data_IF_097262748069
#
_entry.id   IF_097262748069
#
_cell.length_a   1.000
_cell.length_b   1.000
_cell.length_c   1.000
_cell.angle_alpha   90.00
_cell.angle_beta   90.00
_cell.angle_gamma   90.00
#
_symmetry.space_group_name_H-M   'P 1'
#
loop_
_entity.id
_entity.type
_entity.pdbx_description
1 polymer ?
#
# COMPACT_ATOMS: atom_id res chain seq x y z
N UNK A 1 -28.72 -41.33 -42.68
CA UNK A 1 -28.55 -39.78 -42.81
C UNK A 1 -27.71 -39.39 -41.89
N UNK A 2 -26.40 -39.03 -42.32
CA UNK A 2 -25.70 -37.99 -42.01
C UNK A 2 -25.89 -37.07 -41.04
N UNK A 3 -25.82 -36.92 -40.25
CA UNK A 3 -26.07 -35.18 -39.50
C UNK A 3 -26.16 -33.70 -40.03
N UNK A 4 -27.15 -33.01 -40.52
CA UNK A 4 -26.84 -31.78 -41.04
C UNK A 4 -25.77 -30.89 -40.27
N UNK A 5 -25.04 -30.30 -41.05
CA UNK A 5 -23.80 -29.66 -40.60
C UNK A 5 -24.59 -28.39 -39.62
N UNK A 6 -24.50 -28.33 -38.24
CA UNK A 6 -25.55 -27.05 -37.14
C UNK A 6 -24.63 -25.77 -38.00
N UNK A 7 -25.28 -24.64 -38.17
CA UNK A 7 -24.87 -23.90 -39.41
C UNK A 7 -24.68 -22.52 -38.62
N UNK A 8 -24.87 -22.73 -36.96
CA UNK A 8 -24.78 -21.79 -35.63
C UNK A 8 -23.92 -22.09 -35.04
N UNK A 9 -22.47 -22.43 -35.40
CA UNK A 9 -21.13 -22.82 -34.72
C UNK A 9 -20.50 -21.65 -34.41
N UNK A 10 -20.54 -21.05 -32.82
CA UNK A 10 -19.59 -20.23 -32.51
C UNK A 10 -18.35 -21.30 -31.72
N UNK A 11 -17.12 -20.80 -31.61
CA UNK A 11 -16.01 -21.61 -31.57
C UNK A 11 -15.53 -21.23 -30.25
N UNK A 12 -16.40 -20.94 -29.36
CA UNK A 12 -16.59 -21.18 -28.56
C UNK A 12 -17.48 -22.16 -27.78
N UNK A 13 -16.79 -22.96 -26.44
CA UNK A 13 -17.37 -24.08 -26.28
C UNK A 13 -18.23 -24.29 -25.26
N UNK A 14 -19.98 -24.85 -25.56
CA UNK A 14 -21.15 -24.82 -24.68
C UNK A 14 -22.21 -23.26 -24.88
N UNK A 15 -21.32 -22.75 -25.93
CA UNK A 15 -22.11 -21.09 -26.52
C UNK A 15 -22.94 -21.72 -27.82
N UNK A 16 -24.36 -20.98 -27.66
CA UNK A 16 -25.20 -21.21 -28.75
C UNK A 16 -26.03 -20.10 -29.49
N UNK A 17 -25.79 -20.07 -30.47
CA UNK A 17 -26.72 -19.26 -31.88
C UNK A 17 -27.78 -19.70 -31.85
N UNK A 18 -28.87 -19.11 -31.24
CA UNK A 18 -31.08 -19.03 -31.46
C UNK A 18 -31.18 -17.53 -32.14
N UNK A 19 -31.50 -18.14 -33.79
CA UNK A 19 -32.57 -17.08 -34.11
C UNK A 19 -33.67 -17.40 -33.81
N UNK A 20 -34.53 -15.87 -33.46
CA UNK A 20 -35.80 -15.75 -33.24
C UNK A 20 -36.11 -15.18 -34.63
N UNK A 21 -37.10 -16.10 -35.07
CA UNK A 21 -37.53 -16.06 -36.15
C UNK A 21 -38.90 -14.93 -36.02
N UNK A 22 -39.28 -14.53 -35.31
CA UNK A 22 -40.31 -13.49 -35.09
C UNK A 22 -39.97 -11.94 -34.43
N UNK A 23 -38.41 -12.54 -33.85
CA UNK A 23 -37.86 -10.69 -34.18
C UNK A 23 -36.73 -10.66 -35.05
N UNK A 24 -36.54 -11.53 -35.71
CA UNK A 24 -34.92 -11.23 -36.84
C UNK A 24 -33.83 -10.74 -35.93
N UNK A 25 -33.86 -11.04 -34.87
CA UNK A 25 -32.55 -11.04 -34.19
C UNK A 25 -31.89 -12.53 -33.50
N UNK A 26 -30.32 -12.55 -33.49
CA UNK A 26 -30.08 -13.84 -32.77
C UNK A 26 -29.47 -13.70 -31.12
N UNK A 27 -29.81 -14.43 -30.43
CA UNK A 27 -29.93 -14.40 -29.20
C UNK A 27 -28.79 -15.38 -28.71
N UNK A 28 -27.86 -15.04 -27.68
CA UNK A 28 -26.78 -16.07 -27.47
C UNK A 28 -27.10 -16.94 -26.21
N UNK A 29 -26.76 -17.72 -25.70
CA UNK A 29 -26.81 -18.67 -24.73
C UNK A 29 -26.21 -19.36 -24.34
N UNK A 30 -25.83 -19.96 -23.25
CA UNK A 30 -24.62 -20.33 -22.71
C UNK A 30 -24.90 -21.82 -21.96
N UNK A 31 -24.33 -23.06 -22.16
CA UNK A 31 -25.09 -23.86 -21.44
C UNK A 31 -23.71 -23.96 -20.54
N UNK A 32 -24.31 -24.30 -19.28
CA UNK A 32 -23.36 -24.59 -18.21
C UNK A 32 -22.42 -26.14 -18.19
N UNK A 33 -21.60 -26.32 -18.41
CA UNK A 33 -21.01 -28.33 -18.64
C UNK A 33 -21.12 -28.75 -17.17
N UNK A 34 -21.20 -28.08 -15.84
CA UNK A 34 -21.61 -28.86 -15.13
C UNK A 34 -22.88 -29.24 -14.74
N UNK A 35 -23.90 -28.20 -14.58
CA UNK A 35 -25.15 -28.39 -14.58
C UNK A 35 -26.11 -28.57 -15.58
N UNK A 36 -25.31 -28.59 -16.91
CA UNK A 36 -26.38 -28.50 -17.89
C UNK A 36 -27.38 -27.41 -18.66
N UNK A 37 -27.54 -26.31 -17.39
CA UNK A 37 -28.52 -25.41 -17.47
C UNK A 37 -27.96 -24.47 -18.16
N UNK A 38 -28.79 -23.82 -19.22
CA UNK A 38 -28.74 -22.95 -19.84
C UNK A 38 -28.96 -21.46 -19.63
N UNK A 39 -28.27 -20.28 -20.04
CA UNK A 39 -28.19 -18.86 -19.51
C UNK A 39 -28.13 -17.80 -20.53
N UNK A 40 -29.43 -17.29 -20.91
CA UNK A 40 -29.15 -16.06 -21.95
C UNK A 40 -27.79 -14.94 -21.51
N UNK A 41 -27.53 -14.50 -22.67
CA UNK A 41 -26.40 -14.05 -22.85
C UNK A 41 -26.45 -12.43 -23.75
N UNK A 42 -27.69 -12.32 -24.27
CA UNK A 42 -28.48 -11.53 -24.72
C UNK A 42 -27.79 -11.45 -26.32
N UNK A 43 -27.72 -10.49 -27.38
CA UNK A 43 -27.85 -10.37 -28.51
C UNK A 43 -26.00 -9.76 -29.28
N UNK A 44 -25.61 -9.45 -28.27
CA UNK A 44 -23.83 -9.18 -28.80
C UNK A 44 -22.96 -10.32 -28.54
N UNK A 45 -22.65 -10.54 -29.79
CA UNK A 45 -21.68 -11.66 -29.76
C UNK A 45 -20.37 -11.77 -29.38
N UNK A 46 -19.59 -10.55 -29.24
CA UNK A 46 -18.53 -10.22 -28.35
C UNK A 46 -18.31 -10.65 -27.13
N UNK A 47 -19.80 -10.01 -26.67
CA UNK A 47 -19.49 -9.90 -25.39
C UNK A 47 -19.96 -11.40 -24.23
N UNK A 48 -21.27 -12.15 -25.25
CA UNK A 48 -21.25 -13.50 -24.88
C UNK A 48 -19.90 -14.41 -25.12
N UNK A 49 -19.41 -14.36 -25.82
CA UNK A 49 -18.26 -15.84 -26.34
C UNK A 49 -17.14 -14.82 -25.03
N UNK A 50 -16.99 -13.82 -24.82
CA UNK A 50 -16.13 -13.50 -23.44
C UNK A 50 -16.69 -14.24 -22.34
N UNK A 51 -17.72 -13.96 -21.96
CA UNK A 51 -18.25 -14.51 -20.62
C UNK A 51 -18.26 -16.08 -20.47
N UNK A 52 -18.78 -16.55 -21.69
CA UNK A 52 -18.66 -18.03 -22.03
C UNK A 52 -17.05 -18.41 -21.91
N UNK A 53 -16.34 -18.06 -22.05
CA UNK A 53 -14.90 -18.39 -22.60
C UNK A 53 -14.10 -18.26 -21.10
N UNK A 54 -14.37 -16.88 -20.45
CA UNK A 54 -14.35 -16.81 -18.95
C UNK A 54 -15.18 -17.65 -17.89
N UNK A 55 -16.28 -18.18 -18.34
CA UNK A 55 -17.17 -19.15 -17.42
C UNK A 55 -16.34 -20.60 -17.62
N UNK A 56 -16.15 -21.33 -18.90
CA UNK A 56 -15.24 -21.97 -18.94
C UNK A 56 -13.70 -22.63 -18.73
N UNK A 57 -12.97 -20.95 -18.34
CA UNK A 57 -11.93 -21.31 -17.28
C UNK A 57 -12.07 -20.87 -16.23
N UNK A 58 -13.22 -20.31 -15.52
CA UNK A 58 -13.32 -20.98 -14.63
C UNK A 58 -13.63 -21.90 -13.78
N UNK A 59 -14.50 -23.07 -14.47
CA UNK A 59 -14.94 -24.37 -14.41
C UNK A 59 -13.80 -25.03 -14.45
N UNK A 60 -13.14 -25.20 -15.84
CA UNK A 60 -11.82 -25.83 -15.90
C UNK A 60 -10.57 -25.30 -14.79
N UNK A 61 -10.38 -24.68 -13.95
CA UNK A 61 -10.01 -24.21 -12.63
C UNK A 61 -10.28 -25.02 -11.27
N UNK A 62 -11.67 -25.02 -11.41
CA UNK A 62 -12.44 -25.54 -10.24
C UNK A 62 -12.24 -27.30 -10.25
N UNK A 63 -12.45 -27.95 -11.46
CA UNK A 63 -12.04 -28.59 -11.34
C UNK A 63 -10.92 -29.30 -11.50
N UNK A 64 -9.97 -28.67 -11.64
CA UNK A 64 -8.34 -28.73 -11.46
C UNK A 64 -8.17 -28.51 -9.97
N UNK A 65 -8.64 -27.74 -9.50
CA UNK A 65 -8.49 -27.52 -7.93
C UNK A 65 -9.13 -28.64 -7.28
N UNK A 66 -10.53 -29.07 -7.65
CA UNK A 66 -11.13 -29.91 -6.88
C UNK A 66 -10.22 -31.74 -7.14
N UNK A 67 -9.34 -32.24 -8.37
CA UNK A 67 -8.65 -32.80 -8.50
C UNK A 67 -7.39 -32.92 -7.21
N UNK A 68 -6.96 -31.65 -7.00
CA UNK A 68 -6.28 -31.31 -7.03
C UNK A 68 -6.01 -31.34 -5.20
N UNK A 69 -7.03 -31.16 -4.40
CA UNK A 69 -7.37 -31.26 -3.07
C UNK A 69 -7.56 -32.71 -2.44
N UNK A 70 -8.06 -33.63 -3.91
CA UNK A 70 -8.71 -35.24 -3.84
C UNK A 70 -7.39 -35.62 -3.90
N UNK A 71 -6.36 -35.12 -4.12
CA UNK A 71 -4.95 -35.95 -4.33
C UNK A 71 -4.26 -35.53 -2.89
N UNK A 72 -4.18 -34.28 -2.61
CA UNK A 72 -3.65 -33.75 -1.26
C UNK A 72 -4.57 -34.56 0.28
N UNK A 73 -6.15 -35.16 0.07
CA UNK A 73 -6.72 -35.60 0.65
C UNK A 73 -5.99 -37.24 1.05
N UNK A 74 -4.98 -37.73 0.09
CA UNK A 74 -4.51 -38.52 0.22
C UNK A 74 -3.06 -38.71 1.41
N UNK A 75 -3.24 -39.34 2.53
CA UNK A 75 -2.12 -39.03 3.39
C UNK A 75 -0.78 -39.57 2.33
N UNK A 76 -0.54 -40.26 1.62
CA UNK A 76 0.62 -40.92 1.11
C UNK A 76 1.24 -40.39 0.12
N UNK A 77 0.22 -39.56 -0.83
CA UNK A 77 0.55 -38.57 -1.72
C UNK A 77 1.06 -37.38 -1.15
N UNK A 78 0.99 -36.53 0.21
CA UNK A 78 1.32 -35.41 0.98
C UNK A 78 2.86 -35.91 1.42
N UNK A 79 2.57 -37.14 2.02
CA UNK A 79 3.99 -37.49 2.77
C UNK A 79 4.96 -37.76 1.39
N UNK A 80 4.98 -37.89 0.09
CA UNK A 80 5.82 -38.13 -0.75
C UNK A 80 6.31 -36.64 -1.18
N UNK A 81 5.23 -35.81 -1.63
CA UNK A 81 5.23 -34.34 -2.37
C UNK A 81 5.17 -33.53 -1.81
N UNK A 82 4.71 -32.95 -0.45
CA UNK A 82 4.65 -32.32 0.55
C UNK A 82 4.06 -31.16 0.41
N UNK A 83 3.47 -30.42 1.31
CA UNK A 83 1.94 -29.62 1.43
C UNK A 83 2.06 -28.43 -0.21
N UNK A 84 1.37 -28.10 -0.64
CA UNK A 84 1.04 -27.12 -1.59
C UNK A 84 1.27 -25.48 -0.73
N UNK A 85 1.71 -24.99 -1.77
CA UNK A 85 2.31 -23.48 -1.35
C UNK A 85 0.98 -22.86 -0.80
N UNK A 86 -0.27 -22.93 -1.31
CA UNK A 86 -1.23 -22.01 -1.36
C UNK A 86 -1.84 -22.84 0.08
N UNK A 87 -1.41 -24.00 0.69
CA UNK A 87 -1.85 -24.54 1.95
C UNK A 87 -1.08 -24.19 2.71
N UNK A 88 0.02 -24.15 2.47
CA UNK A 88 0.65 -23.39 3.27
C UNK A 88 0.71 -22.15 3.78
N UNK A 89 0.40 -21.06 3.05
CA UNK A 89 0.11 -19.88 3.13
C UNK A 89 -1.54 -19.43 4.07
N UNK A 90 -2.34 -20.42 3.58
CA UNK A 90 -3.49 -20.56 4.66
C UNK A 90 -3.31 -20.53 5.99
N UNK A 91 -2.06 -21.34 6.22
CA UNK A 91 -1.56 -21.80 7.56
C UNK A 91 -1.22 -20.78 8.22
N UNK A 92 -0.10 -20.22 7.32
CA UNK A 92 0.63 -19.09 7.47
C UNK A 92 0.36 -17.80 7.85
N UNK A 93 -1.05 -17.38 7.29
CA UNK A 93 -1.92 -16.04 7.49
C UNK A 93 -2.75 -16.08 9.26
N UNK A 94 -2.81 -17.89 9.37
CA UNK A 94 -3.84 -18.15 10.86
C UNK A 94 -2.44 -17.47 12.04
N UNK A 95 -1.08 -17.46 11.29
CA UNK A 95 -0.23 -17.01 12.13
C UNK A 95 -0.16 -15.80 12.36
N UNK A 96 -0.20 -14.94 11.21
CA UNK A 96 0.07 -13.49 11.36
C UNK A 96 -1.95 -13.61 11.70
N UNK A 97 -2.71 -13.97 11.70
CA UNK A 97 -3.89 -13.58 12.47
C UNK A 97 -3.59 -13.35 13.93
N UNK A 98 -3.26 -14.42 14.66
CA UNK A 98 -2.80 -15.05 16.10
C UNK A 98 -1.54 -13.60 16.17
N UNK A 99 -0.52 -12.85 15.57
CA UNK A 99 0.22 -11.97 15.79
C UNK A 99 -0.63 -11.06 15.96
N UNK A 100 -2.29 -10.59 14.87
CA UNK A 100 -2.77 -9.78 15.04
C UNK A 100 -3.26 -9.39 16.54
N UNK A 101 -3.85 -10.11 16.72
CA UNK A 101 -4.58 -10.16 17.87
C UNK A 101 -3.87 -10.03 19.75
N UNK A 102 -2.42 -10.76 19.13
CA UNK A 102 -1.63 -10.70 20.11
C UNK A 102 -0.86 -8.89 20.46
N UNK A 103 -1.14 -8.36 19.02
CA UNK A 103 -0.55 -6.99 18.94
C UNK A 103 0.66 -6.83 18.62
N UNK A 104 1.26 -7.96 17.67
CA UNK A 104 2.62 -8.06 17.63
C UNK A 104 3.06 -7.22 16.19
N UNK A 105 1.88 -7.47 15.52
CA UNK A 105 1.68 -6.81 14.11
C UNK A 105 0.59 -5.91 14.19
N UNK A 106 0.76 -4.42 13.31
CA UNK A 106 -0.49 -3.90 13.01
C UNK A 106 -1.62 -4.21 11.81
N UNK A 107 -2.72 -3.76 12.01
CA UNK A 107 -3.48 -3.99 11.20
C UNK A 107 -3.36 -3.86 9.59
N UNK A 108 -2.77 -2.88 9.49
CA UNK A 108 -1.76 -2.45 7.87
C UNK A 108 -1.23 -3.30 7.74
N UNK A 109 -0.33 -3.44 8.53
CA UNK A 109 1.19 -4.98 8.60
C UNK A 109 0.28 -6.05 8.14
N UNK A 110 -0.66 -6.33 8.88
CA UNK A 110 -1.31 -7.61 8.87
C UNK A 110 -2.05 -7.55 7.29
N UNK A 111 -2.96 -6.77 6.82
CA UNK A 111 -3.13 -6.50 5.23
C UNK A 111 -2.14 -6.37 4.23
N UNK A 112 -1.32 -5.72 4.40
CA UNK A 112 -0.20 -5.87 2.98
C UNK A 112 0.20 -7.05 3.00
N UNK A 113 0.72 -7.84 4.26
CA UNK A 113 1.21 -9.01 4.43
C UNK A 113 -0.01 -10.23 3.27
N UNK A 114 -1.20 -10.09 3.43
CA UNK A 114 -2.11 -10.87 3.08
C UNK A 114 -2.27 -10.44 1.54
N UNK A 115 -2.31 -9.41 1.34
CA UNK A 115 -2.07 -8.90 -0.23
C UNK A 115 -1.01 -9.49 -0.87
N UNK A 116 -0.01 -9.71 0.11
CA UNK A 116 1.41 -10.21 -1.10
C UNK A 116 1.34 -11.81 -0.91
N UNK A 117 0.84 -12.26 0.14
CA UNK A 117 0.69 -13.71 0.01
C UNK A 117 -0.09 -14.09 -0.95
N UNK A 118 -1.18 -13.95 -1.05
CA UNK A 118 -2.45 -13.71 -2.08
C UNK A 118 -1.72 -13.62 -3.46
N UNK A 119 -0.90 -12.79 -3.74
CA UNK A 119 -0.13 -12.65 -5.06
C UNK A 119 0.58 -13.62 -5.33
N UNK A 120 1.61 -13.79 -4.07
CA UNK A 120 2.12 -15.13 -4.83
C UNK A 120 1.73 -16.56 -5.19
N UNK A 121 0.27 -16.85 -3.75
CA UNK A 121 -0.23 -17.63 -3.93
C UNK A 121 -1.12 -18.28 -5.54
N UNK A 122 -1.33 -16.68 -6.40
CA UNK A 122 -2.00 -16.41 -7.63
C UNK A 122 -0.69 -16.90 -8.82
N UNK A 123 0.35 -17.01 -8.26
CA UNK A 123 1.60 -17.37 -9.62
C UNK A 123 1.86 -18.60 -9.15
N UNK A 124 2.09 -19.21 -7.81
CA UNK A 124 2.82 -20.84 -7.71
C UNK A 124 2.13 -21.25 -6.47
N UNK A 125 0.66 -21.07 -6.23
CA UNK A 125 0.06 -21.99 -5.19
C UNK A 125 -0.25 -23.59 -5.39
N UNK A 126 -0.20 -23.78 -6.51
CA UNK A 126 -0.72 -25.28 -7.13
C UNK A 126 0.99 -25.90 -6.83
N UNK A 127 1.66 -25.55 -6.68
CA UNK A 127 3.33 -25.84 -6.85
C UNK A 127 3.52 -26.76 -5.16
N UNK A 128 4.32 -27.81 -4.87
CA UNK A 128 4.73 -28.22 -3.50
C UNK A 128 5.70 -26.94 -3.24
N UNK A 129 5.70 -26.73 -1.91
CA UNK A 129 6.58 -26.32 -1.66
C UNK A 129 8.31 -26.52 -1.66
N UNK A 130 8.14 -27.78 -1.25
CA UNK A 130 9.68 -28.72 -1.52
C UNK A 130 10.41 -28.44 -2.91
N UNK A 131 9.48 -28.39 -4.09
CA UNK A 131 9.43 -28.43 -5.87
C UNK A 131 9.83 -26.79 -6.13
N UNK A 132 9.45 -25.93 -5.27
CA UNK A 132 9.60 -24.32 -5.72
C UNK A 132 11.57 -24.18 -5.49
N UNK A 133 12.12 -23.83 -6.43
CA UNK A 133 13.43 -22.99 -6.84
C UNK A 133 13.43 -21.81 -6.38
N UNK A 134 15.02 -21.05 -6.47
CA UNK A 134 15.60 -19.50 -6.59
C UNK A 134 14.80 -19.51 -7.94
N UNK A 135 15.09 -19.83 -9.13
CA UNK A 135 14.57 -19.60 -10.05
C UNK A 135 12.69 -18.91 -10.29
N UNK A 136 12.33 -19.97 -10.04
CA UNK A 136 10.60 -19.61 -9.62
C UNK A 136 10.33 -17.95 -9.23
N UNK A 137 11.04 -17.62 -8.09
CA UNK A 137 10.68 -16.71 -7.31
C UNK A 137 11.35 -15.46 -8.09
N UNK A 138 13.34 -15.68 -8.89
CA UNK A 138 13.69 -14.67 -9.80
C UNK A 138 12.27 -14.13 -10.79
N UNK A 139 11.93 -15.03 -11.68
CA UNK A 139 11.26 -14.54 -12.60
C UNK A 139 10.05 -13.61 -12.15
N UNK A 140 10.06 -14.12 -10.72
CA UNK A 140 8.35 -13.03 -10.27
C UNK A 140 8.98 -11.88 -9.98
N UNK A 141 10.22 -11.72 -9.45
CA UNK A 141 11.04 -10.25 -9.37
C UNK A 141 11.46 -9.70 -10.30
N UNK A 142 11.98 -10.43 -11.19
CA UNK A 142 12.22 -10.07 -12.54
C UNK A 142 11.00 -8.77 -13.42
N UNK A 143 9.89 -9.57 -13.41
CA UNK A 143 8.73 -8.60 -13.89
C UNK A 143 8.62 -7.22 -12.75
N UNK A 144 9.22 -7.23 -11.96
CA UNK A 144 8.29 -6.04 -11.25
C UNK A 144 10.03 -5.25 -11.11
N UNK A 145 11.08 -5.76 -11.27
CA UNK A 145 12.38 -4.99 -11.88
C UNK A 145 12.55 -4.80 -13.13
N UNK A 146 11.66 -4.75 -14.17
CA UNK A 146 11.73 -4.63 -15.49
C UNK A 146 10.51 -3.19 -16.03
N UNK A 147 9.95 -3.12 -14.79
CA UNK A 147 9.24 -1.80 -14.31
C UNK A 147 9.52 -1.03 -13.64
N UNK A 148 10.56 -1.16 -12.76
CA UNK A 148 11.37 -0.03 -12.16
C UNK A 148 10.67 0.05 -10.84
N UNK A 149 9.73 -1.38 -10.51
CA UNK A 149 9.59 -1.60 -9.04
C UNK A 149 9.64 -2.06 -8.22
N UNK A 150 11.67 -1.53 -8.01
CA UNK A 150 12.28 -2.12 -7.35
C UNK A 150 12.02 -2.55 -6.08
N UNK A 151 11.53 -1.49 -5.12
CA UNK A 151 10.56 -1.31 -3.88
C UNK A 151 9.84 -2.47 -3.60
N UNK A 152 8.88 -2.76 -4.43
CA UNK A 152 7.44 -3.51 -4.34
C UNK A 152 8.19 -4.92 -4.69
N UNK A 153 9.03 -4.98 -5.49
CA UNK A 153 10.00 -6.62 -5.43
C UNK A 153 10.55 -6.88 -3.99
N UNK A 154 11.59 -5.98 -3.48
CA UNK A 154 11.83 -6.35 -2.11
C UNK A 154 11.17 -6.42 -1.20
N UNK A 155 10.03 -5.81 -0.90
CA UNK A 155 9.56 -6.10 -0.43
C UNK A 155 8.50 -7.43 -0.11
N UNK A 156 7.88 -7.60 -1.50
CA UNK A 156 7.13 -9.35 -1.74
C UNK A 156 8.27 -10.19 -1.28
N UNK A 157 9.61 -10.24 -1.78
CA UNK A 157 10.48 -10.72 -1.36
C UNK A 157 10.85 -11.20 -0.13
N UNK A 158 10.76 -10.26 0.99
CA UNK A 158 10.53 -10.10 2.22
C UNK A 158 10.24 -10.91 2.64
N UNK A 159 8.34 -10.93 2.34
CA UNK A 159 7.48 -11.68 2.86
C UNK A 159 7.32 -13.16 2.44
N UNK A 160 7.71 -13.18 1.04
CA UNK A 160 8.21 -14.82 0.74
C UNK A 160 9.16 -15.30 1.62
N UNK A 161 10.41 -14.92 1.78
CA UNK A 161 11.26 -15.38 3.03
C UNK A 161 11.06 -15.84 4.55
N UNK A 162 9.56 -14.61 4.75
CA UNK A 162 9.27 -15.18 6.16
C UNK A 162 8.27 -16.17 5.86
N UNK A 163 7.60 -16.22 4.86
CA UNK A 163 6.50 -17.38 4.84
C UNK A 163 7.22 -18.79 4.43
N UNK A 164 8.88 -18.69 3.74
CA UNK A 164 9.59 -20.12 4.25
C UNK A 164 10.02 -20.11 5.60
N UNK A 165 10.52 -19.29 5.91
CA UNK A 165 10.98 -19.32 7.72
C UNK A 165 10.13 -20.25 8.35
N UNK A 166 8.79 -19.18 8.30
CA UNK A 166 7.15 -20.45 9.10
C UNK A 166 7.21 -21.46 8.90
N UNK A 167 7.48 -22.02 7.42
CA UNK A 167 7.83 -23.27 7.11
C UNK A 167 8.47 -24.39 7.60
N UNK A 168 9.95 -23.75 7.64
CA UNK A 168 10.88 -24.26 8.48
C UNK A 168 10.73 -24.49 9.75
N UNK A 169 9.84 -23.48 10.54
CA UNK A 169 9.51 -23.93 11.71
C UNK A 169 8.41 -24.92 12.09
N UNK A 170 7.73 -25.23 10.85
CA UNK A 170 6.50 -26.47 10.56
C UNK A 170 6.89 -27.59 10.20
N UNK A 171 8.13 -27.58 9.82
CA UNK A 171 9.14 -28.55 9.63
C UNK A 171 8.07 -28.98 7.61
N UNK A 172 7.60 -28.26 7.17
CA UNK A 172 6.92 -28.45 6.27
C UNK A 172 8.39 -28.39 5.04
N UNK A 173 9.37 -27.70 4.83
CA UNK A 173 10.70 -27.82 4.74
C UNK A 173 11.59 -27.68 5.05
N UNK A 174 12.92 -28.63 4.89
CA UNK A 174 14.04 -28.82 5.56
C UNK A 174 15.01 -27.34 6.04
N UNK A 175 15.51 -27.40 7.57
CA UNK A 175 16.15 -26.14 7.68
C UNK A 175 17.00 -26.21 6.90
N UNK A 176 17.39 -24.16 6.66
CA UNK A 176 17.89 -24.00 5.04
C UNK A 176 17.26 -23.76 3.79
N UNK A 177 16.14 -24.57 3.94
CA UNK A 177 15.43 -24.00 2.55
C UNK A 177 14.55 -23.34 2.38
N UNK A 178 15.00 -21.98 1.62
CA UNK A 178 14.54 -21.11 1.92
C UNK A 178 14.99 -20.30 0.25
N UNK A 179 14.38 -21.01 -0.92
CA UNK A 179 14.70 -20.53 -1.85
C UNK A 179 14.34 -18.80 -2.42
N UNK A 180 13.35 -18.26 -1.67
CA UNK A 180 13.43 -16.47 -2.16
C UNK A 180 14.81 -16.07 -1.40
N UNK A 181 15.16 -16.52 -0.19
CA UNK A 181 16.19 -16.07 0.56
C UNK A 181 17.37 -16.04 -0.08
N UNK A 182 17.63 -16.99 -0.82
CA UNK A 182 19.07 -16.57 -2.06
C UNK A 182 18.68 -16.35 -3.02
N UNK A 183 17.83 -15.68 -3.80
CA UNK A 183 16.89 -14.43 -4.85
C UNK A 183 18.25 -13.46 -4.44
N UNK A 184 18.57 -12.90 -5.39
CA UNK A 184 19.51 -11.57 -5.26
C UNK A 184 18.16 -10.28 -4.57
N UNK A 185 18.80 -9.72 -3.45
CA UNK A 185 17.79 -8.81 -2.50
C UNK A 185 17.68 -7.62 -4.03
N UNK A 186 17.03 -6.94 -4.08
CA UNK A 186 16.62 -5.71 -4.97
C UNK A 186 17.12 -4.62 -3.86
N UNK A 187 17.43 -3.28 -4.53
CA UNK A 187 18.23 -2.59 -3.53
C UNK A 187 17.49 -1.20 -3.84
N UNK A 188 16.30 -0.46 -4.06
CA UNK A 188 15.68 0.23 -4.42
C UNK A 188 16.72 1.64 -4.02
N UNK A 189 16.86 2.36 -5.28
CA UNK A 189 17.12 4.09 -4.89
C UNK A 189 16.22 4.68 -4.41
N UNK A 190 16.46 5.82 -3.42
CA UNK A 190 15.46 7.27 -2.93
C UNK A 190 15.54 8.21 -3.80
N UNK A 191 14.34 7.74 -4.92
CA UNK A 191 14.41 9.00 -6.05
C UNK A 191 13.65 10.63 -5.25
N UNK A 192 12.91 10.22 -4.33
CA UNK A 192 11.89 11.68 -3.73
C UNK A 192 12.89 12.80 -3.23
N UNK A 193 12.56 13.98 -3.61
CA UNK A 193 13.15 15.12 -3.36
C UNK A 193 13.28 15.46 -2.12
N UNK A 194 14.26 16.32 -1.65
CA UNK A 194 13.61 16.98 0.08
C UNK A 194 12.84 18.13 -0.38
N UNK A 195 12.01 18.73 0.32
CA UNK A 195 11.62 20.18 -0.05
C UNK A 195 12.52 21.03 1.14
N UNK A 196 12.63 22.37 -0.16
CA UNK A 196 13.21 23.44 0.61
C UNK A 196 12.39 24.25 1.23
N UNK A 197 13.26 25.29 2.19
CA UNK A 197 12.38 26.02 2.42
C UNK A 197 11.92 26.95 1.73
N UNK A 198 12.34 27.57 0.56
CA UNK A 198 12.13 27.98 -0.60
C UNK A 198 10.73 27.66 -1.12
N UNK A 199 10.89 26.31 -1.64
CA UNK A 199 10.02 25.58 -2.13
C UNK A 199 8.37 25.31 -1.10
N UNK A 200 8.68 25.49 -0.25
CA UNK A 200 7.81 25.04 0.82
C UNK A 200 6.72 26.68 0.80
N UNK A 201 7.56 27.42 0.83
CA UNK A 201 6.91 28.86 0.82
C UNK A 201 6.26 29.21 -0.59
N UNK A 202 6.50 28.54 -1.63
CA UNK A 202 5.80 28.95 -2.72
C UNK A 202 4.16 28.02 -2.40
N UNK A 203 4.64 26.83 -2.04
CA UNK A 203 3.47 26.03 -2.03
C UNK A 203 2.71 26.19 -1.17
N UNK A 204 2.81 26.93 0.27
CA UNK A 204 2.17 27.33 1.06
C UNK A 204 1.26 29.01 0.74
N UNK A 205 2.18 29.93 0.01
CA UNK A 205 1.48 30.81 -0.74
C UNK A 205 0.39 30.50 -2.19
N UNK A 206 0.83 29.94 -2.57
CA UNK A 206 -0.28 29.07 -3.69
C UNK A 206 -1.85 28.92 -3.57
N UNK A 207 -1.73 28.45 -1.91
CA UNK A 207 -3.32 27.96 -1.46
C UNK A 207 -3.80 29.40 -1.00
N UNK A 208 -5.22 29.55 -0.84
CA UNK A 208 -5.80 30.28 -0.41
C UNK A 208 -5.49 30.48 0.80
N UNK A 209 -5.72 31.66 1.51
CA UNK A 209 -5.10 31.83 2.97
C UNK A 209 -5.92 31.01 3.93
N UNK A 210 -7.26 30.76 3.67
CA UNK A 210 -8.56 30.35 4.44
C UNK A 210 -8.09 28.36 4.17
N UNK A 211 -7.28 27.89 3.40
CA UNK A 211 -7.51 26.54 3.13
C UNK A 211 -6.87 25.89 4.31
N UNK A 212 -7.39 24.89 5.01
CA UNK A 212 -7.21 23.56 5.71
C UNK A 212 -6.09 23.11 5.21
N UNK A 213 -5.18 23.30 4.22
CA UNK A 213 -4.30 22.52 3.70
C UNK A 213 -2.76 23.71 4.54
N UNK A 214 -2.77 24.59 4.70
CA UNK A 214 -1.97 26.13 4.91
C UNK A 214 -1.82 25.54 6.63
N UNK A 215 -3.05 25.14 7.55
CA UNK A 215 -2.13 25.22 8.92
C UNK A 215 -2.30 23.88 8.69
N UNK A 216 -2.75 22.36 8.13
CA UNK A 216 -2.02 21.26 8.18
C UNK A 216 -0.46 21.32 7.96
N UNK A 217 0.07 22.68 6.69
CA UNK A 217 1.55 22.30 6.65
C UNK A 217 2.35 23.26 7.46
N UNK A 218 1.93 23.77 8.11
CA UNK A 218 2.06 24.45 9.72
C UNK A 218 2.63 23.87 10.66
N UNK A 219 0.92 22.73 11.22
CA UNK A 219 1.25 22.02 12.15
C UNK A 219 2.34 20.71 11.56
N UNK A 220 2.87 20.47 10.09
CA UNK A 220 3.88 19.39 9.65
C UNK A 220 5.45 20.46 10.07
N UNK A 221 5.55 21.62 9.55
CA UNK A 221 7.01 21.80 10.18
C UNK A 221 7.03 22.47 11.61
N UNK A 222 5.99 22.93 12.34
CA UNK A 222 6.50 23.69 13.70
C UNK A 222 6.25 21.95 14.63
N UNK A 223 5.72 21.29 14.13
CA UNK A 223 5.48 19.60 15.39
C UNK A 223 6.47 18.97 14.75
N UNK A 224 6.80 18.76 13.52
CA UNK A 224 7.68 17.68 13.02
C UNK A 224 7.31 16.17 12.93
N UNK A 225 5.99 16.23 12.96
CA UNK A 225 5.31 15.28 13.44
C UNK A 225 4.78 14.07 11.64
N UNK A 226 4.83 13.46 11.81
CA UNK A 226 3.79 12.29 10.67
C UNK A 226 2.70 13.14 10.64
N UNK A 227 2.37 12.56 9.12
CA UNK A 227 1.03 12.91 8.53
C UNK A 227 -0.04 12.59 9.07
N UNK A 228 0.08 10.86 9.57
CA UNK A 228 -1.20 10.30 9.81
C UNK A 228 -1.76 10.57 11.31
N UNK A 229 -0.57 10.95 12.38
CA UNK A 229 -0.12 12.02 13.59
C UNK A 229 -1.38 13.06 13.10
N UNK A 230 -0.80 13.95 12.39
CA UNK A 230 -1.25 14.96 12.20
C UNK A 230 -2.55 15.13 11.73
N UNK A 231 -3.04 14.32 11.09
CA UNK A 231 -4.51 14.22 10.87
C UNK A 231 -5.47 13.73 12.15
N UNK A 232 -4.92 13.36 13.15
CA UNK A 232 -5.64 12.59 13.71
C UNK A 232 -5.59 13.53 15.55
N UNK A 233 -4.45 14.76 15.52
CA UNK A 233 -4.29 15.83 16.32
C UNK A 233 -6.03 16.72 16.60
N UNK A 234 -6.08 16.46 18.13
CA UNK A 234 -7.21 17.26 18.59
C UNK A 234 -7.06 18.57 19.42
N UNK A 235 -7.97 19.20 19.79
CA UNK A 235 -7.93 20.45 20.36
C UNK A 235 -8.07 19.77 21.42
N UNK A 236 -8.52 18.60 22.41
CA UNK A 236 -8.47 18.23 23.39
C UNK A 236 -7.13 17.95 23.91
N UNK A 237 -6.02 17.60 22.99
CA UNK A 237 -5.07 16.78 23.24
C UNK A 237 -3.98 17.85 23.85
N UNK A 238 -4.75 19.08 23.64
CA UNK A 238 -3.86 20.75 24.39
C UNK A 238 -4.58 20.57 26.00
N UNK A 239 -3.05 20.68 26.79
CA UNK A 239 -3.10 20.61 27.93
C UNK A 239 -2.20 20.72 28.65
N UNK A 240 -1.84 21.90 29.82
CA UNK A 240 -0.83 21.88 30.94
C UNK A 240 0.57 23.25 30.23
N UNK A 241 -0.05 23.72 28.97
CA UNK A 241 0.56 24.68 28.10
C UNK A 241 1.41 23.43 27.19
N UNK A 242 0.85 22.46 26.77
CA UNK A 242 1.43 21.36 25.57
C UNK A 242 0.53 20.82 24.94
N UNK A 243 0.92 20.52 23.60
CA UNK A 243 0.20 19.84 22.61
C UNK A 243 1.15 18.25 23.14
N UNK A 244 -0.57 17.57 23.39
CA UNK A 244 0.61 15.76 23.75
C UNK A 244 0.38 15.25 22.44
N UNK A 245 0.95 14.66 21.88
CA UNK A 245 0.72 13.44 20.45
C UNK A 245 1.34 11.72 21.50
N UNK A 246 0.20 10.63 20.81
CA UNK A 246 0.58 9.97 20.72
C UNK A 246 0.82 9.45 19.73
N UNK A 247 2.83 8.79 18.57
CA UNK A 247 2.55 8.66 17.74
C UNK A 247 2.22 7.13 17.53
N UNK A 248 1.73 7.17 15.91
CA UNK A 248 0.51 6.16 15.86
C UNK A 248 1.67 4.46 15.41
N UNK A 249 2.13 5.16 14.41
CA UNK A 249 3.41 4.47 13.95
C UNK A 249 4.99 3.47 15.29
N UNK A 250 4.54 4.00 16.06
CA UNK A 250 6.15 3.97 17.17
C UNK A 250 5.52 3.81 18.92
N UNK A 251 4.46 4.20 18.87
CA UNK A 251 3.75 4.15 20.19
C UNK A 251 4.45 5.68 21.16
N UNK A 252 5.11 6.14 20.65
CA UNK A 252 5.68 7.44 21.22
C UNK A 252 5.20 8.74 21.71
N UNK A 253 5.29 8.73 22.75
CA UNK A 253 4.81 10.00 23.26
C UNK A 253 5.51 11.03 23.82
N UNK A 254 4.67 12.15 23.25
CA UNK A 254 5.78 13.17 23.27
C UNK A 254 4.50 14.51 23.65
N UNK A 255 5.12 15.83 24.47
CA UNK A 255 4.30 16.93 24.68
C UNK A 255 5.34 18.20 24.44
N UNK A 256 4.76 18.55 23.32
CA UNK A 256 5.39 19.64 22.65
C UNK A 256 5.07 21.24 23.43
N UNK A 257 5.88 21.99 23.68
CA UNK A 257 5.20 23.62 24.49
C UNK A 257 4.59 24.23 23.52
N UNK A 258 3.60 24.87 23.67
CA UNK A 258 2.77 25.68 22.90
C UNK A 258 3.45 26.82 22.29
N UNK A 259 4.84 27.27 23.38
CA UNK A 259 5.86 28.25 23.01
C UNK A 259 7.03 27.83 21.82
N UNK A 260 6.73 26.59 21.07
CA UNK A 260 7.85 26.15 20.65
C UNK A 260 7.60 26.64 19.32
N UNK A 261 8.71 27.68 18.54
CA UNK A 261 8.59 28.72 17.61
C UNK A 261 9.70 28.10 16.39
N UNK A 262 8.90 27.87 15.46
CA UNK A 262 9.84 28.05 13.55
C UNK A 262 10.08 29.57 13.90
N UNK A 263 11.88 29.24 14.32
CA UNK A 263 12.35 30.79 13.73
C UNK A 263 12.35 31.08 12.10
N UNK A 264 12.50 30.28 11.49
CA UNK A 264 12.86 30.28 10.25
C UNK A 264 11.12 30.63 9.57
N UNK A 265 9.97 29.83 10.14
CA UNK A 265 8.53 30.64 9.16
C UNK A 265 8.24 31.90 10.18
N UNK A 266 8.94 31.72 11.21
CA UNK A 266 8.32 33.18 12.46
C UNK A 266 6.87 32.56 12.98
N UNK A 267 6.61 31.57 13.45
CA UNK A 267 5.39 31.30 13.76
C UNK A 267 5.68 29.97 14.74
N UNK A 268 4.40 30.19 16.11
CA UNK A 268 4.64 29.51 17.40
C UNK A 268 3.17 28.46 17.30
N UNK A 269 3.37 27.26 17.77
CA UNK A 269 2.78 26.20 18.20
C UNK A 269 1.37 26.97 18.29
N UNK A 270 1.32 27.41 19.89
CA UNK A 270 -0.28 28.24 19.47
C UNK A 270 -0.74 28.86 18.80
N UNK A 271 -0.01 29.80 18.01
CA UNK A 271 -0.54 30.61 17.22
C UNK A 271 -0.94 29.32 15.87
N UNK A 272 -0.47 28.70 15.31
CA UNK A 272 -0.66 27.37 14.33
C UNK A 272 -1.98 26.62 14.91
N UNK A 273 -2.32 26.24 16.13
CA UNK A 273 -3.49 25.29 16.80
C UNK A 273 -4.60 26.57 17.10
N UNK A 274 -4.29 27.51 17.14
CA UNK A 274 -5.21 28.71 17.33
C UNK A 274 -6.12 29.10 15.68
N UNK A 275 -5.20 29.31 14.51
CA UNK A 275 -5.51 29.20 13.53
C UNK A 275 -5.72 28.23 12.68
N UNK A 276 -5.96 26.97 13.40
CA UNK A 276 -6.58 25.78 12.93
C UNK A 276 -7.94 25.63 13.08
N UNK A 277 -8.86 26.54 13.72
CA UNK A 277 -10.25 27.52 14.33
C UNK A 277 -10.88 27.84 13.21
N UNK A 278 -11.65 27.07 12.83
CA UNK A 278 -12.63 27.71 11.72
C UNK A 278 -14.25 27.92 12.12
N UNK A 279 -15.06 27.69 11.11
CA UNK A 279 -16.10 28.22 11.07
C UNK A 279 -16.88 26.61 11.22
N UNK A 280 -16.28 25.62 11.47
CA UNK A 280 -16.34 24.68 11.56
C UNK A 280 -16.42 23.62 12.75
N UNK A 281 -17.72 23.45 13.91
CA UNK A 281 -17.13 22.65 15.30
C UNK A 281 -16.41 21.48 15.22
N UNK A 282 -15.20 21.34 15.62
CA UNK A 282 -14.48 19.95 14.99
C UNK A 282 -13.84 19.62 16.38
N UNK A 283 -13.55 18.53 16.40
CA UNK A 283 -12.87 18.33 17.30
C UNK A 283 -11.29 18.15 17.38
N UNK A 284 -10.71 17.68 16.27
CA UNK A 284 -10.05 17.78 15.25
C UNK A 284 -9.40 19.05 14.72
N UNK A 285 -8.21 18.99 14.90
CA UNK A 285 -7.32 20.23 14.24
C UNK A 285 -7.13 20.55 12.84
N UNK A 286 -7.50 19.41 12.11
CA UNK A 286 -7.46 19.57 10.95
C UNK A 286 -8.32 18.18 10.59
N UNK A 287 -9.24 18.39 9.73
CA UNK A 287 -11.12 17.94 9.57
C UNK A 287 -11.55 17.90 8.12
N UNK A 288 -12.13 16.69 7.70
CA UNK A 288 -13.10 17.05 6.27
C UNK A 288 -14.21 17.78 6.63
N UNK A 289 -14.07 18.62 5.32
CA UNK A 289 -15.20 19.68 5.46
C UNK A 289 -16.99 19.38 4.87
N UNK A 290 -16.59 18.09 3.94
CA UNK A 290 -17.58 18.00 3.04
C UNK A 290 -18.61 16.95 4.00
N UNK A 291 -18.38 16.83 5.01
CA UNK A 291 -19.18 15.46 5.91
C UNK A 291 -20.29 16.48 6.76
N UNK A 292 -21.42 15.85 7.19
CA UNK A 292 -22.38 16.02 7.53
C UNK A 292 -21.73 16.15 9.56
N UNK A 293 -20.95 15.17 9.75
CA UNK A 293 -19.95 15.19 10.86
C UNK A 293 -19.04 15.20 10.50
N UNK A 294 -18.26 16.42 11.42
CA UNK A 294 -16.89 16.86 11.38
C UNK A 294 -15.71 15.19 11.82
N UNK A 295 -15.26 14.84 10.96
CA UNK A 295 -14.01 13.44 10.56
C UNK A 295 -12.95 14.30 10.68
N UNK A 296 -11.78 13.49 11.11
CA UNK A 296 -10.31 13.78 10.79
C UNK A 296 -10.15 13.45 9.23
N UNK A 297 -9.06 14.07 8.83
CA UNK A 297 -8.62 14.58 7.51
C UNK A 297 -8.19 12.88 7.50
N UNK A 298 -8.48 12.40 5.93
CA UNK A 298 -7.22 10.68 5.92
C UNK A 298 -6.53 11.48 5.32
N UNK A 299 -5.20 10.73 5.45
CA UNK A 299 -3.88 11.01 5.43
C UNK A 299 -3.32 10.85 3.65
N UNK A 300 -4.29 10.44 2.76
CA UNK A 300 -3.91 10.21 1.88
C UNK A 300 -4.61 11.25 0.87
N UNK A 301 -5.69 12.23 1.55
CA UNK A 301 -6.30 13.26 1.01
C UNK A 301 -5.33 14.42 1.21
N UNK A 302 -4.73 14.20 2.89
CA UNK A 302 -3.91 15.57 2.95
C UNK A 302 -2.67 15.59 1.91
N UNK A 303 -2.39 14.39 1.53
CA UNK A 303 -1.18 14.53 0.80
C UNK A 303 -1.54 14.71 -0.66
N UNK A 304 -2.76 13.93 -1.09
CA UNK A 304 -3.07 14.72 -2.29
C UNK A 304 -3.32 16.06 -2.93
N UNK A 305 -4.20 16.83 -1.37
CA UNK A 305 -4.12 17.99 -1.39
C UNK A 305 -2.74 19.18 -1.23
N UNK A 306 -1.84 18.55 -0.83
CA UNK A 306 -0.54 19.14 -0.78
C UNK A 306 0.13 18.64 -2.38
N UNK A 307 -0.23 18.04 -2.67
CA UNK A 307 0.30 17.43 -4.14
C UNK A 307 -0.30 18.88 -5.47
N UNK A 308 -1.33 19.15 -5.06
CA UNK A 308 -2.04 19.82 -6.17
C UNK A 308 -1.81 21.07 -5.62
N UNK A 309 -1.74 21.43 -4.25
CA UNK A 309 -0.64 22.76 -4.27
C UNK A 309 0.78 22.78 -4.44
N UNK A 310 1.28 21.83 -4.91
CA UNK A 310 2.90 21.74 -4.63
C UNK A 310 2.99 22.23 -7.02
N UNK A 311 1.48 21.33 -7.19
CA UNK A 311 1.63 21.12 -8.45
C UNK A 311 0.98 22.58 -9.46
N UNK A 312 0.31 23.21 -8.33
CA UNK A 312 -0.05 24.62 -8.59
C UNK A 312 1.13 25.83 -8.59
N UNK A 313 1.80 25.25 -7.74
CA UNK A 313 3.26 26.52 -7.41
C UNK A 313 4.16 25.97 -8.37
N UNK A 314 4.24 25.54 -9.42
CA UNK A 314 4.58 25.21 -10.45
C UNK A 314 6.36 24.37 -9.88
N UNK A 315 6.20 23.78 -8.86
CA UNK A 315 7.36 22.94 -8.17
C UNK A 315 8.02 21.64 -9.03
N UNK A 316 8.82 21.74 -9.30
CA UNK A 316 9.22 20.87 -10.43
C UNK A 316 10.96 20.67 -9.76
N UNK A 317 10.48 18.96 -9.71
CA UNK A 317 12.02 18.31 -8.63
C UNK A 317 13.46 18.25 -9.49
N UNK A 318 14.27 18.62 -9.38
CA UNK A 318 15.51 17.66 -9.65
C UNK A 318 15.79 16.35 -10.67
N UNK A 319 16.40 16.80 -11.75
CA UNK A 319 16.47 15.76 -12.53
C UNK A 319 16.73 14.15 -11.72
N UNK A 320 15.88 13.44 -12.31
CA UNK A 320 16.01 11.68 -12.15
C UNK A 320 15.13 11.96 -10.60
N UNK A 321 14.81 13.03 -10.03
CA UNK A 321 13.99 12.40 -8.62
C UNK A 321 12.84 13.20 -8.77
N UNK A 322 11.80 12.21 -7.96
CA UNK A 322 10.34 12.69 -8.09
C UNK A 322 10.32 13.16 -6.67
N UNK A 323 8.59 14.33 -7.41
CA UNK A 323 8.46 15.36 -6.29
C UNK A 323 8.33 15.05 -4.78
N UNK A 324 8.75 16.54 -4.41
CA UNK A 324 8.41 16.43 -2.87
C UNK A 324 7.32 16.07 -2.04
N UNK A 325 7.33 15.57 -1.29
CA UNK A 325 5.63 14.91 -0.72
C UNK A 325 4.57 15.56 0.36
N UNK A 326 4.33 15.24 0.83
CA UNK A 326 3.66 16.13 2.13
C UNK A 326 4.65 15.65 3.74
N UNK A 327 5.08 14.81 3.77
CA UNK A 327 5.85 14.34 4.24
C UNK A 327 7.35 14.58 4.22
N UNK A 328 7.87 15.28 3.50
CA UNK A 328 9.09 16.00 3.66
C UNK A 328 9.33 17.39 4.05
N UNK A 329 7.76 17.67 4.66
CA UNK A 329 7.80 18.39 5.77
C UNK A 329 8.72 18.21 6.84
N UNK A 330 8.34 17.02 7.22
CA UNK A 330 8.94 16.77 8.56
C UNK A 330 10.39 16.56 8.14
N UNK A 331 10.86 16.33 7.50
CA UNK A 331 12.82 16.45 6.85
C UNK A 331 12.88 18.02 7.03
N UNK A 332 12.22 18.83 6.66
CA UNK A 332 12.74 20.08 6.45
C UNK A 332 12.25 20.72 7.83
N UNK A 333 11.37 20.29 8.71
CA UNK A 333 11.34 20.67 10.06
C UNK A 333 12.11 20.43 11.16
N UNK A 334 12.97 19.15 10.15
CA UNK A 334 13.90 18.42 11.61
C UNK A 334 15.25 19.19 10.69
N UNK A 335 15.35 19.74 9.92
CA UNK A 335 16.87 20.74 9.35
C UNK A 335 16.51 21.92 10.11
N UNK A 336 15.19 22.37 9.81
CA UNK A 336 15.11 23.91 10.82
C UNK A 336 15.64 24.07 11.63
N UNK A 337 15.03 23.29 13.07
CA UNK A 337 15.32 22.55 14.34
C UNK A 337 16.38 22.28 14.59
N UNK A 338 17.26 21.87 13.80
CA UNK A 338 18.66 21.43 14.08
C UNK A 338 19.41 22.51 13.94
N UNK A 339 18.93 23.51 12.77
CA UNK A 339 19.96 25.22 12.84
C UNK A 339 19.70 25.93 13.74
N UNK A 340 18.42 25.58 14.25
CA UNK A 340 17.74 26.86 15.65
C UNK A 340 18.38 26.06 17.29
N UNK A 341 19.10 24.92 16.94
CA UNK A 341 19.64 24.29 18.17
C UNK A 341 18.71 23.28 19.18
N UNK A 342 17.50 23.11 18.71
CA UNK A 342 16.72 22.15 19.30
C UNK A 342 16.78 20.90 19.15
N UNK A 343 16.81 19.98 20.49
CA UNK A 343 16.45 18.66 20.04
C UNK A 343 15.68 17.98 19.40
N UNK A 344 16.11 17.83 17.99
CA UNK A 344 15.17 17.10 17.07
C UNK A 344 14.96 15.82 17.27
N UNK A 345 15.99 14.77 17.55
CA UNK A 345 15.50 13.70 18.23
C UNK A 345 14.18 13.54 18.72
N UNK A 346 14.27 14.09 19.77
CA UNK A 346 12.92 14.28 20.87
C UNK A 346 11.80 14.85 20.06
N UNK A 347 12.18 15.47 19.22
CA UNK A 347 10.85 16.40 18.68
C UNK A 347 10.50 15.62 17.58
N UNK A 348 11.19 14.70 17.21
CA UNK A 348 10.67 13.50 16.29
C UNK A 348 10.03 12.77 16.64
N UNK A 349 10.26 12.22 17.96
CA UNK A 349 10.14 11.23 18.82
C UNK A 349 11.07 9.70 18.10
N UNK A 350 12.02 9.93 18.03
CA UNK A 350 12.82 9.19 17.61
C UNK A 350 14.04 8.50 18.58
N UNK A 351 14.33 7.13 18.60
CA UNK A 351 14.80 6.52 19.97
C UNK A 351 16.41 6.34 19.75
N UNK A 352 16.71 6.38 18.42
CA UNK A 352 17.76 6.18 17.85
C UNK A 352 18.32 7.29 17.28
N UNK A 353 19.65 8.52 17.35
CA UNK A 353 20.02 9.51 16.89
C UNK A 353 20.42 9.19 14.98
N UNK A 354 20.81 8.04 14.80
CA UNK A 354 20.97 7.68 13.30
C UNK A 354 19.99 7.70 12.28
N UNK A 355 18.58 7.82 13.20
CA UNK A 355 16.92 7.36 12.66
C UNK A 355 17.17 9.32 12.51
N UNK A 356 17.31 10.34 13.24
CA UNK A 356 17.10 11.40 13.02
C UNK A 356 18.18 12.24 11.88
N UNK A 357 19.05 11.96 11.85
CA UNK A 357 20.37 12.06 10.94
C UNK A 357 20.00 11.63 9.41
N UNK A 358 18.97 10.97 9.32
CA UNK A 358 18.58 10.60 7.89
C UNK A 358 17.28 11.34 7.60
N UNK A 359 16.70 12.14 8.41
CA UNK A 359 16.05 13.52 8.00
C UNK A 359 16.87 14.60 7.59
N UNK A 360 17.89 14.70 8.49
CA UNK A 360 18.80 15.55 7.65
C UNK A 360 19.59 16.00 6.44
N UNK A 361 19.67 14.40 5.69
CA UNK A 361 19.75 14.75 5.01
C UNK A 361 19.65 14.95 3.88
N UNK A 362 20.38 16.23 3.02
CA UNK A 362 19.49 16.87 1.88
C UNK A 362 19.59 16.12 -0.06
N UNK A 363 20.53 14.84 0.59
CA UNK A 363 20.68 14.19 -0.63
C UNK A 363 20.79 14.22 -1.63
N UNK A 364 22.18 14.96 -1.52
CA UNK A 364 22.58 16.01 -2.84
C UNK A 364 21.96 16.69 -2.98
N UNK A 365 21.35 17.02 -2.64
CA UNK A 365 19.87 18.90 -3.23
C UNK A 365 20.89 20.41 -2.89
N UNK A 366 21.23 20.53 -1.78
CA UNK A 366 21.92 21.54 -1.21
C UNK A 366 23.82 20.61 -0.81
N UNK A 367 24.37 22.22 -1.20
CA UNK A 367 26.00 21.71 -0.88
C UNK A 367 26.09 21.88 0.35
N UNK A 368 26.92 21.32 1.42
CA UNK A 368 26.86 21.08 2.43
C UNK A 368 27.95 22.18 2.55
N UNK A 369 27.82 22.87 3.27
CA UNK A 369 29.02 24.17 3.81
C UNK A 369 28.95 23.90 4.96
N UNK A 370 30.66 23.77 5.07
CA UNK A 370 31.85 24.53 6.58
C UNK A 370 31.04 25.53 7.21
N UNK A 371 30.28 25.48 8.32
CA UNK A 371 30.16 26.83 8.75
C UNK A 371 31.48 26.54 9.97
N UNK A 372 32.65 28.00 9.99
CA UNK A 372 33.30 28.19 10.47
C UNK A 372 33.34 29.35 11.50
#
# INVERSE_FOLDING_TARGET
MSPRPRKNSTDVAGLYEKFDRRTGRVYYQYKNPVTGKFHGLGTDKGKAEKIASTANQRIAAAEAEYFMRKIDESPSATKRRGIRLKAWVDRYLKIQDTRLKNGDIAATTHKEKARMAAYLVSRLGNHPLKELEVRDFALILDEWLDKDMVSTARVNRGLWVDIYKEAQHAGEVPPGWNPPEATRKPIPKVTRARLTLEDWQKIYNATPEKHFIRNAMLLAIVTGQRRDDICHMRFSDVWNEHLHITQGKTGMRLALPLTLRCDAIGITLKEVIDGCRDRILSPYLIHSRHQKQPKPMSKDNLSDYFAKARDLAGITPPAGKTPPTFHEQRSLSERLYRAQGIDTKTLLGHKVQATTDRYNDTRGQEWVKLVV
#
